data_IF_661408199930
#
_entry.id   IF_661408199930
#
_cell.length_a   1.000
_cell.length_b   1.000
_cell.length_c   1.000
_cell.angle_alpha   90.00
_cell.angle_beta   90.00
_cell.angle_gamma   90.00
#
_symmetry.space_group_name_H-M   'P 1'
#
loop_
_entity.id
_entity.type
_entity.pdbx_description
1 polymer ?
#
# COMPACT_ATOMS: atom_id res chain seq x y z
N UNK A 1 10.37 13.49 4.53
CA UNK A 1 9.12 12.69 5.45
C UNK A 1 8.01 13.68 5.17
N UNK A 2 6.80 12.89 5.29
CA UNK A 2 5.60 13.43 4.73
C UNK A 2 5.08 14.06 6.25
N UNK A 3 4.62 15.73 6.29
CA UNK A 3 4.38 16.23 7.58
C UNK A 3 3.27 15.79 8.44
N UNK A 4 2.55 14.89 7.46
CA UNK A 4 1.14 13.89 7.99
C UNK A 4 1.37 12.96 8.83
N UNK A 5 2.39 12.53 7.79
CA UNK A 5 2.85 10.99 8.63
C UNK A 5 3.34 11.53 10.22
N UNK A 6 4.00 12.76 10.59
CA UNK A 6 4.23 12.67 12.31
C UNK A 6 3.14 12.93 12.97
N UNK A 7 1.93 13.12 11.99
CA UNK A 7 0.92 13.47 13.28
C UNK A 7 0.09 11.88 12.98
N UNK A 8 0.50 10.81 12.37
CA UNK A 8 -0.11 9.72 12.41
C UNK A 8 0.30 8.28 12.61
N UNK A 9 1.85 8.34 12.38
CA UNK A 9 2.67 7.12 12.94
C UNK A 9 2.81 5.81 12.29
N UNK A 10 1.57 6.09 10.85
CA UNK A 10 1.09 4.79 10.42
C UNK A 10 0.70 5.10 8.88
N UNK A 11 1.50 4.59 8.07
CA UNK A 11 1.10 4.85 6.57
C UNK A 11 -0.09 4.54 6.17
N UNK A 12 -0.96 3.75 6.82
CA UNK A 12 -2.38 3.90 6.04
C UNK A 12 -2.87 5.36 6.31
N UNK A 13 -2.87 5.94 7.69
CA UNK A 13 -3.49 6.88 7.57
C UNK A 13 -2.50 7.86 7.48
N UNK A 14 -1.35 8.20 7.21
CA UNK A 14 -0.57 8.81 6.91
C UNK A 14 -0.42 9.21 5.24
N UNK A 15 -1.17 8.38 4.68
CA UNK A 15 -0.85 8.23 2.67
C UNK A 15 -2.25 8.76 2.53
N UNK A 16 -3.30 8.21 3.42
CA UNK A 16 -4.65 8.42 3.00
C UNK A 16 -5.06 10.42 3.31
N UNK A 17 -4.37 10.72 4.29
CA UNK A 17 -4.44 12.03 5.29
C UNK A 17 -3.47 12.88 3.53
N UNK A 18 -2.54 12.24 3.08
CA UNK A 18 -1.74 13.05 1.94
C UNK A 18 -2.74 12.85 0.91
N UNK A 19 -3.25 12.00 0.51
CA UNK A 19 -3.96 11.94 -0.79
C UNK A 19 -4.88 12.71 -0.75
N UNK A 20 -6.21 13.38 0.64
CA UNK A 20 -7.13 13.95 0.92
C UNK A 20 -6.33 15.15 0.39
N UNK A 21 -5.19 16.00 1.21
CA UNK A 21 -4.77 17.28 1.21
C UNK A 21 -4.27 17.69 0.14
N UNK A 22 -3.20 16.80 -0.61
CA UNK A 22 -2.61 16.59 -1.91
C UNK A 22 -2.82 16.43 -3.31
N UNK A 23 -3.72 15.59 -3.31
CA UNK A 23 -4.18 15.18 -4.54
C UNK A 23 -3.35 14.04 -5.08
N UNK A 24 -2.24 13.60 -4.27
CA UNK A 24 -1.21 12.90 -4.80
C UNK A 24 -0.23 12.04 -3.23
N UNK A 25 0.03 10.69 -3.71
CA UNK A 25 0.76 10.03 -2.89
C UNK A 25 2.21 9.41 -3.34
N UNK A 26 3.24 9.85 -2.64
CA UNK A 26 4.34 9.16 -3.03
C UNK A 26 4.68 7.99 -1.76
N UNK A 27 4.89 6.60 -2.53
CA UNK A 27 5.37 5.81 -1.13
C UNK A 27 6.75 5.46 -1.46
N UNK A 28 7.36 5.53 -0.02
CA UNK A 28 8.31 4.74 -0.28
C UNK A 28 8.25 3.72 0.88
N UNK A 29 9.02 2.42 0.88
CA UNK A 29 9.42 1.05 1.43
C UNK A 29 9.53 1.55 3.32
N UNK A 30 9.99 2.36 3.44
CA UNK A 30 11.23 2.92 4.61
C UNK A 30 9.70 3.15 5.43
N UNK A 31 8.64 3.78 4.83
CA UNK A 31 7.58 4.06 5.84
C UNK A 31 6.71 3.12 6.36
N UNK A 32 6.89 1.70 5.66
CA UNK A 32 6.48 0.49 6.80
C UNK A 32 6.97 0.10 7.36
N UNK A 33 6.51 -0.83 8.82
CA UNK A 33 7.33 -0.96 9.78
C UNK A 33 8.28 -1.89 8.88
N UNK A 34 9.33 -2.18 10.10
CA UNK A 34 10.09 -3.37 9.84
C UNK A 34 9.46 -4.34 9.48
N UNK A 35 8.40 -5.27 9.96
CA UNK A 35 7.51 -6.32 9.80
C UNK A 35 7.26 -6.35 8.06
N UNK A 36 6.43 -5.39 7.95
CA UNK A 36 6.40 -5.37 6.72
C UNK A 36 7.09 -4.91 5.92
N UNK A 37 8.39 -4.59 5.46
CA UNK A 37 8.84 -4.02 4.96
C UNK A 37 9.90 -5.53 4.30
N UNK A 38 10.09 -6.40 5.50
CA UNK A 38 10.34 -7.68 5.34
C UNK A 38 9.61 -8.79 4.01
N UNK A 39 7.86 -8.39 4.94
CA UNK A 39 7.21 -9.29 4.69
C UNK A 39 7.24 -8.81 2.86
N UNK A 40 6.82 -7.32 2.73
CA UNK A 40 6.56 -6.77 1.30
C UNK A 40 8.04 -7.44 0.27
N UNK A 41 9.08 -7.70 1.00
CA UNK A 41 10.03 -7.82 -0.01
C UNK A 41 10.27 -9.54 -0.39
N UNK A 42 10.03 -10.03 0.80
CA UNK A 42 9.96 -11.50 0.58
C UNK A 42 8.82 -11.70 -0.81
N UNK A 43 7.62 -11.53 -0.72
CA UNK A 43 6.81 -11.71 -1.31
C UNK A 43 6.94 -10.87 -2.73
N UNK A 44 7.51 -9.95 -3.07
CA UNK A 44 8.14 -9.40 -4.33
C UNK A 44 8.85 -10.24 -4.92
N UNK A 45 9.97 -10.54 -4.64
CA UNK A 45 11.13 -11.98 -4.84
C UNK A 45 10.61 -13.15 -5.29
N UNK A 46 9.71 -13.78 -4.20
CA UNK A 46 9.18 -14.68 -4.36
C UNK A 46 8.55 -15.02 -5.40
N UNK A 47 7.33 -14.13 -5.77
CA UNK A 47 6.54 -14.48 -6.44
C UNK A 47 6.95 -13.92 -8.00
N UNK A 48 8.02 -13.14 -7.80
CA UNK A 48 9.02 -12.92 -9.28
C UNK A 48 9.45 -14.87 -9.75
N UNK A 49 9.94 -15.03 -9.12
CA UNK A 49 10.56 -16.40 -8.97
C UNK A 49 9.48 -17.26 -9.76
N UNK A 50 8.18 -17.08 -9.33
CA UNK A 50 6.69 -17.81 -9.98
C UNK A 50 6.20 -17.28 -11.40
N UNK A 51 7.09 -16.22 -11.94
CA UNK A 51 6.70 -15.70 -13.22
C UNK A 51 5.36 -14.49 -12.73
N UNK A 52 5.11 -14.15 -11.40
CA UNK A 52 4.12 -13.48 -11.03
C UNK A 52 4.50 -12.32 -10.92
N UNK A 53 3.81 -11.04 -11.27
CA UNK A 53 4.39 -9.96 -11.36
C UNK A 53 2.56 -8.45 -10.98
N UNK A 54 1.77 -9.38 -10.89
CA UNK A 54 0.44 -8.88 -10.05
C UNK A 54 0.13 -9.56 -8.83
N UNK A 55 -0.14 -8.47 -7.74
CA UNK A 55 0.42 -9.38 -6.38
C UNK A 55 -1.28 -8.56 -5.87
N UNK A 56 -1.81 -9.53 -5.59
CA UNK A 56 -3.20 -9.48 -4.72
C UNK A 56 -3.30 -9.93 -3.02
N UNK A 57 -3.99 -9.55 -2.27
CA UNK A 57 -4.21 -9.82 -1.03
C UNK A 57 -4.20 -11.56 -0.96
N UNK A 58 -4.75 -12.04 -1.85
CA UNK A 58 -4.50 -13.32 -1.72
C UNK A 58 -2.89 -14.57 -2.09
N UNK A 59 -1.73 -13.53 -2.80
CA UNK A 59 -0.88 -13.80 -2.33
C UNK A 59 -0.11 -13.68 -1.11
N UNK A 60 -0.43 -12.24 -0.72
CA UNK A 60 -0.01 -11.59 0.54
C UNK A 60 -0.12 -12.64 1.81
N UNK A 61 -1.29 -13.02 1.84
CA UNK A 61 -2.03 -14.16 2.71
C UNK A 61 -1.06 -15.59 2.63
N UNK A 62 -0.47 -15.80 1.97
CA UNK A 62 0.39 -17.34 1.42
C UNK A 62 1.82 -17.04 2.60
N UNK A 63 2.30 -15.67 2.30
CA UNK A 63 3.50 -15.47 3.01
C UNK A 63 2.92 -14.82 4.74
N UNK A 64 1.81 -15.07 5.02
CA UNK A 64 2.10 -14.50 6.57
C UNK A 64 2.32 -16.19 6.94
N UNK A 65 2.77 -16.05 8.29
CA UNK A 65 3.10 -16.93 9.53
C UNK A 65 1.68 -17.68 10.01
N UNK A 66 1.27 -19.11 10.11
CA UNK A 66 0.36 -19.83 10.62
C UNK A 66 -0.41 -19.15 11.85
N UNK A 67 0.30 -18.43 12.56
CA UNK A 67 -0.83 -18.11 13.82
C UNK A 67 -0.79 -16.26 13.36
N UNK A 68 -0.81 -15.97 12.48
CA UNK A 68 -0.60 -14.17 12.32
C UNK A 68 -2.56 -14.44 11.60
N UNK A 69 -2.83 -13.56 12.54
CA UNK A 69 -4.50 -13.36 12.14
C UNK A 69 -4.79 -11.90 11.82
N UNK A 70 -5.27 -11.79 10.58
CA UNK A 70 -5.61 -10.30 10.03
C UNK A 70 -6.83 -9.72 11.05
N UNK A 71 -6.59 -8.43 10.69
CA UNK A 71 -8.13 -7.76 11.67
C UNK A 71 -8.75 -7.93 11.34
N UNK A 72 -9.79 -8.10 11.78
CA UNK A 72 -11.49 -8.50 11.48
C UNK A 72 -12.04 -7.34 10.84
N UNK A 73 -11.75 -6.51 11.50
CA UNK A 73 -12.77 -4.74 11.49
C UNK A 73 -11.49 -3.71 10.88
N UNK A 74 -11.98 -3.23 9.83
CA UNK A 74 -11.04 -2.21 9.07
C UNK A 74 -10.59 -1.23 9.94
N UNK A 75 -11.63 -0.96 11.28
CA UNK A 75 -10.87 0.54 12.17
C UNK A 75 -9.78 -0.30 12.62
N UNK A 76 -10.03 -0.87 13.23
CA UNK A 76 -8.35 -1.89 14.01
C UNK A 76 -7.16 -2.22 13.27
N UNK A 77 -7.50 -2.53 11.72
CA UNK A 77 -6.54 -2.18 10.88
C UNK A 77 -5.84 -1.36 10.56
N UNK A 78 -6.60 -0.68 10.66
CA UNK A 78 -6.25 1.17 10.54
C UNK A 78 -5.66 1.88 11.55
N UNK A 79 -5.87 1.46 12.87
CA UNK A 79 -5.57 2.50 14.14
C UNK A 79 -4.16 1.47 14.76
N UNK A 80 -4.35 -0.12 14.23
CA UNK A 80 -2.99 -0.62 15.08
C UNK A 80 -2.92 -1.99 13.57
N UNK A 81 -2.60 -1.69 12.52
CA UNK A 81 -2.10 -2.49 11.87
C UNK A 81 -1.23 -3.39 11.97
N UNK A 82 -1.39 -4.73 11.19
CA UNK A 82 -0.58 -6.22 11.31
C UNK A 82 0.13 -5.63 9.85
N UNK A 83 0.96 -6.49 9.82
CA UNK A 83 1.75 -5.97 8.42
C UNK A 83 0.77 -6.54 6.89
N UNK A 84 0.27 -7.42 7.23
CA UNK A 84 -0.45 -7.20 6.10
C UNK A 84 -1.66 -5.96 5.99
N UNK A 85 -2.02 -5.71 7.18
CA UNK A 85 -2.68 -4.23 6.67
C UNK A 85 -1.78 -3.28 6.14
N UNK A 86 -0.79 -2.63 6.77
CA UNK A 86 -0.33 -2.13 6.53
C UNK A 86 -0.17 -2.05 4.57
N UNK A 87 0.20 -3.19 3.90
CA UNK A 87 0.58 -3.42 2.84
C UNK A 87 -0.61 -3.43 2.01
N UNK A 88 -1.90 -4.35 2.95
CA UNK A 88 -3.34 -4.37 1.59
C UNK A 88 -3.82 -2.41 1.67
N UNK A 89 -3.87 -2.09 3.33
CA UNK A 89 -4.57 -0.92 2.87
C UNK A 89 -3.91 0.66 2.39
N UNK A 90 -2.60 0.11 2.12
CA UNK A 90 -1.48 1.21 1.79
C UNK A 90 -1.67 0.78 -0.31
N UNK A 91 -0.94 -0.01 -0.15
CA UNK A 91 -1.25 -0.33 -1.70
C UNK A 91 -2.24 -1.51 -2.56
N UNK A 92 -3.35 -2.08 -1.98
CA UNK A 92 -4.01 -3.32 -2.23
C UNK A 92 -3.33 -3.59 -3.82
N UNK A 93 -4.20 -3.81 -4.68
CA UNK A 93 -3.39 -5.17 -5.52
C UNK A 93 -2.51 -3.79 -6.31
N UNK A 94 -1.11 -4.53 -6.47
CA UNK A 94 -0.16 -3.84 -7.22
C UNK A 94 0.71 -4.75 -8.30
N UNK A 95 1.48 -3.94 -8.80
CA UNK A 95 2.51 -4.66 -10.18
C UNK A 95 3.87 -4.73 -10.38
N UNK A 96 4.44 -5.10 -10.60
CA UNK A 96 5.97 -5.05 -9.88
C UNK A 96 6.40 -5.56 -11.40
N UNK A 97 7.86 -4.84 -11.47
CA UNK A 97 8.69 -4.54 -12.82
C UNK A 97 10.42 -4.75 -12.10
N UNK A 98 10.73 -6.48 -12.61
CA UNK A 98 11.86 -6.10 -12.59
C UNK A 98 12.93 -4.93 -13.24
N UNK A 99 14.29 -4.81 -12.64
CA UNK A 99 15.05 -3.90 -12.54
C UNK A 99 16.57 -4.44 -12.55
N UNK A 100 17.03 -5.67 -13.54
CA UNK A 100 18.15 -6.52 -12.66
C UNK A 100 19.30 -6.01 -12.35
N UNK A 101 19.29 -4.70 -13.64
CA UNK A 101 20.45 -3.80 -13.68
C UNK A 101 20.85 -2.84 -12.37
N UNK A 102 19.57 -2.70 -11.46
CA UNK A 102 19.95 -1.80 -10.32
C UNK A 102 19.73 -2.85 -9.08
N UNK A 103 19.72 -4.29 -9.58
CA UNK A 103 19.55 -5.49 -8.32
C UNK A 103 17.94 -4.78 -7.88
N UNK A 104 16.97 -4.39 -8.24
CA UNK A 104 16.07 -4.03 -7.56
C UNK A 104 14.72 -4.48 -8.22
N UNK A 105 13.30 -4.63 -7.42
CA UNK A 105 12.22 -4.68 -8.36
C UNK A 105 11.21 -2.92 -8.04
N UNK A 106 10.43 -2.99 -8.79
CA UNK A 106 9.59 -1.31 -8.98
C UNK A 106 8.63 -1.68 -8.44
N UNK A 107 7.80 -1.50 -7.68
CA UNK A 107 6.28 -1.31 -7.01
C UNK A 107 5.76 -0.34 -7.89
N UNK A 108 4.87 -0.91 -9.41
CA UNK A 108 4.14 0.55 -9.62
C UNK A 108 2.94 0.60 -9.62
N UNK A 109 2.48 2.16 -8.78
CA UNK A 109 0.59 2.06 -8.44
C UNK A 109 0.20 3.08 -8.30
N UNK A 110 -1.13 3.70 -8.12
CA UNK A 110 -1.77 4.61 -8.07
C UNK A 110 -2.43 4.76 -6.61
N UNK A 111 -2.59 5.60 -5.96
CA UNK A 111 -3.18 5.70 -4.61
C UNK A 111 -4.20 5.65 -4.64
N UNK A 112 -5.15 4.53 -4.83
CA UNK A 112 -6.40 4.74 -5.25
C UNK A 112 -6.98 3.90 -3.95
N UNK A 113 -8.32 4.77 -3.74
CA UNK A 113 -9.68 4.17 -2.92
C UNK A 113 -10.84 3.87 -3.27
N UNK A 114 -10.73 2.31 -4.07
CA UNK A 114 -11.82 1.93 -4.77
C UNK A 114 -13.35 2.39 -4.25
N UNK A 115 -14.51 2.60 -4.87
CA UNK A 115 -15.64 2.61 -4.14
C UNK A 115 -16.23 1.43 -3.85
N UNK A 116 -15.61 0.16 -4.32
CA UNK A 116 -16.32 -1.14 -4.06
C UNK A 116 -16.10 -1.72 -2.92
N UNK A 117 -15.32 -0.98 -1.94
CA UNK A 117 -15.76 -1.31 -0.48
C UNK A 117 -16.83 -1.81 0.13
N UNK A 118 -17.01 -3.02 0.99
CA UNK A 118 -18.12 -3.44 1.52
C UNK A 118 -18.04 -2.89 2.75
N UNK A 119 -17.22 -2.44 3.31
CA UNK A 119 -17.65 -2.25 5.00
C UNK A 119 -17.94 -0.21 4.62
N UNK A 120 -19.27 -0.03 5.31
CA UNK A 120 -19.32 1.52 5.82
C UNK A 120 -18.05 2.80 5.48
N UNK A 121 -17.38 1.95 6.93
CA UNK A 121 -16.31 2.95 7.61
C UNK A 121 -15.44 3.36 5.89
N UNK A 122 -14.86 2.38 5.46
CA UNK A 122 -13.96 2.46 4.37
C UNK A 122 -14.80 3.05 2.99
N UNK A 123 -16.00 2.87 2.94
CA UNK A 123 -16.72 3.66 1.62
C UNK A 123 -16.65 4.99 1.54
N UNK A 124 -17.02 5.19 3.27
CA UNK A 124 -16.76 6.84 3.58
C UNK A 124 -15.49 7.32 2.97
N UNK A 125 -14.64 6.77 3.93
CA UNK A 125 -12.91 6.97 3.75
C UNK A 125 -12.95 7.50 2.06
N UNK A 126 -13.33 6.26 1.44
CA UNK A 126 -13.14 6.44 -0.17
C UNK A 126 -13.97 7.58 -0.70
N UNK A 127 -14.91 7.91 -0.37
CA UNK A 127 -16.20 9.16 -0.65
C UNK A 127 -14.76 10.33 -0.72
N UNK A 128 -15.00 10.65 1.00
CA UNK A 128 -13.59 11.44 1.03
C UNK A 128 -12.79 12.10 -0.11
N UNK A 129 -12.08 11.05 -0.36
CA UNK A 129 -11.05 11.10 -1.14
C UNK A 129 -11.51 11.59 -2.22
N UNK A 130 -12.31 10.72 -2.70
CA UNK A 130 -12.95 11.17 -4.51
C UNK A 130 -13.52 12.46 -4.33
N UNK A 131 -13.63 13.24 -3.21
CA UNK A 131 -15.06 14.53 -2.93
C UNK A 131 -13.66 15.66 -3.13
N UNK A 132 -12.53 15.17 -2.05
CA UNK A 132 -11.26 16.09 -2.80
C UNK A 132 -10.67 15.93 -4.18
N UNK A 133 -10.61 15.17 -4.60
CA UNK A 133 -9.98 14.93 -5.82
C UNK A 133 -11.02 15.87 -6.75
N UNK A 134 -12.09 15.67 -7.06
CA UNK A 134 -12.85 16.19 -7.78
C UNK A 134 -12.88 17.79 -7.73
N UNK A 135 -13.18 18.24 -6.66
CA UNK A 135 -13.41 19.30 -6.23
C UNK A 135 -12.78 20.75 -5.65
N UNK A 136 -11.63 19.78 -4.49
CA UNK A 136 -10.30 20.46 -4.38
C UNK A 136 -9.15 20.37 -5.27
N UNK A 137 -8.67 19.38 -5.46
CA UNK A 137 -7.83 19.13 -6.75
C UNK A 137 -7.86 19.04 -8.28
N UNK A 138 -9.29 19.64 -8.52
CA UNK A 138 -9.64 19.99 -10.10
C UNK A 138 -9.96 18.70 -10.73
N UNK A 139 -9.97 17.62 -10.23
CA UNK A 139 -10.23 16.44 -10.82
C UNK A 139 -8.93 15.84 -11.81
N UNK A 140 -8.19 16.07 -11.59
CA UNK A 140 -6.71 15.61 -11.65
C UNK A 140 -6.72 14.09 -11.33
N UNK A 141 -6.09 13.47 -12.41
CA UNK A 141 -5.43 12.21 -12.43
C UNK A 141 -4.39 11.49 -11.24
N UNK A 142 -4.48 10.82 -10.36
CA UNK A 142 -3.83 11.05 -9.64
C UNK A 142 -2.04 9.75 -10.27
N UNK A 143 -1.59 10.82 -9.69
CA UNK A 143 0.25 10.06 -10.57
C UNK A 143 0.68 9.14 -9.64
N UNK A 144 1.00 7.96 -10.89
CA UNK A 144 1.99 6.96 -10.42
C UNK A 144 3.00 7.21 -9.77
N UNK A 145 2.96 6.34 -8.62
CA UNK A 145 4.32 6.24 -7.75
C UNK A 145 5.45 4.93 -8.16
N UNK A 146 6.36 5.02 -7.97
CA UNK A 146 6.93 4.20 -7.78
C UNK A 146 8.27 3.55 -6.50
N UNK A 147 8.09 2.48 -6.05
CA UNK A 147 9.01 1.95 -4.96
C UNK A 147 10.01 0.94 -5.14
N UNK A 148 10.90 1.02 -4.39
CA UNK A 148 11.81 0.41 -4.68
C UNK A 148 12.05 -0.96 -3.86
N UNK A 149 12.20 -2.09 -4.23
CA UNK A 149 12.47 -3.43 -3.46
C UNK A 149 13.49 -3.99 -3.68
N UNK A 150 14.62 -4.23 -2.70
CA UNK A 150 15.46 -4.55 -3.30
C UNK A 150 15.84 -6.02 -3.66
N UNK A 151 16.42 -6.69 -4.71
CA UNK A 151 16.43 -8.00 -5.22
C UNK A 151 17.38 -9.05 -3.95
N UNK A 152 16.45 -10.10 -3.43
CA UNK A 152 17.49 -11.02 -2.98
C UNK A 152 18.42 -11.68 -3.24
N UNK A 153 19.58 -12.13 -2.90
CA UNK A 153 20.23 -13.18 -4.05
C UNK A 153 19.72 -14.46 -4.17
N UNK A 154 19.39 -15.52 -4.72
CA UNK A 154 18.89 -16.37 -4.76
C UNK A 154 19.76 -17.38 -3.92
#
# INVERSE_FOLDING_TARGET
>A
MNPLGMLTNNPITSNYLESVFTGDVNISLDEFSPAAQSLLTTIVNEEAKKGNNSIGPEHIKKYLPPQSKTNISAFKGIVNPSPYDEIWFTLGKFDTVAAPQHNEFYIEDTYDTAPGYSNMMLRGLSAVDRFSQKYIHGNKPKEKFRMSIPMLSP
#
